data_IF_396387120264
#
_entry.id   IF_396387120264
#
_cell.length_a   1.000
_cell.length_b   1.000
_cell.length_c   1.000
_cell.angle_alpha   90.00
_cell.angle_beta   90.00
_cell.angle_gamma   90.00
#
_symmetry.space_group_name_H-M   'P 1'
#
loop_
_entity.id
_entity.type
_entity.pdbx_description
1 polymer ?
#
# COMPACT_ATOMS: atom_id res chain seq x y z
N UNK A 1 -1.96 -6.14 11.45
CA UNK A 1 -2.63 -4.71 11.52
C UNK A 1 -1.64 -3.94 11.62
N UNK A 2 -0.38 -3.93 11.61
CA UNK A 2 0.62 -2.93 12.16
C UNK A 2 -0.01 -1.73 11.27
N UNK A 3 0.33 -0.58 11.93
CA UNK A 3 -0.43 0.86 11.45
C UNK A 3 1.55 2.41 11.70
N UNK A 4 1.75 2.18 10.73
CA UNK A 4 2.93 3.10 10.21
C UNK A 4 2.89 3.82 9.25
N UNK A 5 3.66 4.86 9.22
CA UNK A 5 3.23 6.01 7.92
C UNK A 5 5.03 5.73 7.41
N UNK A 6 5.47 5.91 6.53
CA UNK A 6 6.64 6.48 5.70
C UNK A 6 7.23 7.85 6.74
N UNK A 7 8.55 7.45 6.14
CA UNK A 7 8.98 8.35 6.14
C UNK A 7 8.95 10.15 5.80
N UNK A 8 9.18 11.37 6.15
CA UNK A 8 9.00 12.22 5.30
C UNK A 8 9.42 12.11 3.87
N UNK A 9 10.68 11.65 4.17
CA UNK A 9 11.47 12.49 2.83
C UNK A 9 10.66 11.56 1.45
N UNK A 10 9.91 10.06 1.89
CA UNK A 10 9.37 9.41 1.22
C UNK A 10 8.23 10.14 0.63
N UNK A 11 7.59 10.87 1.12
CA UNK A 11 5.91 11.78 0.35
C UNK A 11 6.94 12.88 -0.16
N UNK A 12 7.55 13.25 0.37
CA UNK A 12 8.45 14.77 -0.03
C UNK A 12 9.30 14.23 -1.49
N UNK A 13 9.40 12.67 -1.74
CA UNK A 13 9.97 12.70 -2.99
C UNK A 13 8.76 12.34 -3.70
N UNK A 14 7.78 12.08 -3.23
CA UNK A 14 6.60 11.93 -4.27
C UNK A 14 6.07 13.10 -4.59
N UNK A 15 6.36 14.75 -4.25
CA UNK A 15 6.03 15.69 -4.29
C UNK A 15 6.83 15.94 -5.45
N UNK A 16 8.22 15.90 -5.20
CA UNK A 16 9.12 15.93 -6.16
C UNK A 16 8.94 15.21 -7.91
N UNK A 17 8.42 13.99 -7.50
CA UNK A 17 8.20 12.99 -8.73
C UNK A 17 7.29 13.36 -9.50
N UNK A 18 6.47 14.16 -8.93
CA UNK A 18 4.84 14.83 -9.33
C UNK A 18 4.83 16.09 -9.65
N UNK A 19 6.02 16.89 -9.98
CA UNK A 19 5.77 18.59 -8.90
C UNK A 19 4.57 18.50 -8.96
N UNK A 20 3.86 17.70 -7.88
CA UNK A 20 2.97 18.82 -7.22
C UNK A 20 2.85 18.47 -5.57
N UNK A 21 2.83 19.66 -4.89
CA UNK A 21 3.82 19.75 -3.49
C UNK A 21 2.02 19.52 -2.86
N UNK A 22 0.97 19.16 -3.06
CA UNK A 22 0.35 18.36 -2.33
C UNK A 22 0.90 16.99 -2.04
N UNK A 23 1.37 16.41 -2.51
CA UNK A 23 2.25 15.44 -1.99
C UNK A 23 3.40 15.00 -1.21
N UNK A 24 3.37 16.25 -0.88
CA UNK A 24 4.46 16.49 0.02
C UNK A 24 3.85 16.05 1.54
N UNK A 25 4.75 15.41 2.93
CA UNK A 25 4.38 15.05 4.14
C UNK A 25 3.81 16.01 4.44
N UNK A 26 3.94 17.41 4.63
CA UNK A 26 3.49 18.39 5.23
C UNK A 26 1.74 18.47 4.69
N UNK A 27 1.77 18.05 3.56
CA UNK A 27 0.14 18.28 2.82
C UNK A 27 -0.65 17.38 2.89
N UNK A 28 0.54 15.40 3.12
CA UNK A 28 -0.59 14.63 3.39
C UNK A 28 -0.06 13.94 4.87
N UNK A 29 0.07 15.02 5.57
CA UNK A 29 -0.08 14.46 6.86
C UNK A 29 -1.31 15.28 7.71
N UNK A 30 -1.95 16.05 7.11
CA UNK A 30 -3.14 16.30 6.97
C UNK A 30 -4.31 15.31 7.45
N UNK A 31 -4.03 14.81 6.32
CA UNK A 31 -5.26 13.94 5.53
C UNK A 31 -4.19 12.41 6.51
N UNK A 32 -3.24 12.12 7.01
CA UNK A 32 -3.34 11.05 7.98
C UNK A 32 -3.76 11.65 9.28
N UNK A 33 -3.69 12.82 9.86
CA UNK A 33 -5.08 13.20 11.32
C UNK A 33 -6.05 13.16 10.96
N UNK A 34 -7.01 13.00 9.36
CA UNK A 34 -8.13 13.02 8.78
C UNK A 34 -8.58 11.96 8.85
N UNK A 35 -7.72 10.78 8.72
CA UNK A 35 -8.65 8.99 8.45
C UNK A 35 -8.57 8.63 9.67
N UNK A 36 -7.23 8.97 10.66
CA UNK A 36 -7.14 8.13 12.32
C UNK A 36 -8.04 8.94 13.08
N UNK A 37 -8.10 8.05 14.01
CA UNK A 37 -8.91 8.61 15.46
C UNK A 37 -8.39 7.52 16.47
N UNK A 38 -6.89 8.04 17.20
CA UNK A 38 -6.33 7.38 18.20
C UNK A 38 -7.20 6.94 19.10
N UNK A 39 -7.41 5.98 19.46
CA UNK A 39 -8.18 5.03 20.64
C UNK A 39 -6.86 4.70 21.67
N UNK A 40 -7.39 4.49 22.90
CA UNK A 40 -7.10 3.61 23.96
C UNK A 40 -7.68 2.40 23.59
N UNK A 41 -6.11 1.68 24.06
CA UNK A 41 -6.35 -0.05 24.22
C UNK A 41 -7.32 -0.64 24.82
N UNK A 42 -8.13 -1.71 24.35
CA UNK A 42 -8.95 -2.30 25.58
C UNK A 42 -7.61 -2.78 26.92
N UNK A 43 -8.80 -2.35 27.88
CA UNK A 43 -8.40 -3.13 29.22
C UNK A 43 -7.22 -1.84 29.99
N UNK A 44 -7.56 -0.57 29.57
CA UNK A 44 -6.84 0.40 30.39
C UNK A 44 -5.48 0.62 30.99
N UNK A 45 -4.60 -0.38 30.37
CA UNK A 45 -3.04 0.14 30.48
C UNK A 45 -2.93 1.23 30.30
N UNK A 46 -1.67 1.36 30.99
CA UNK A 46 -1.12 2.73 31.33
C UNK A 46 -0.03 2.68 29.32
N UNK A 47 -0.06 3.50 29.03
CA UNK A 47 0.48 3.93 27.30
C UNK A 47 1.26 5.49 27.66
N UNK A 48 1.33 6.44 28.33
CA UNK A 48 2.39 7.27 29.07
C UNK A 48 3.60 7.04 28.21
N UNK A 49 4.06 7.87 27.41
CA UNK A 49 5.60 7.57 26.84
C UNK A 49 5.45 6.91 26.20
N UNK A 50 4.29 5.96 24.79
CA UNK A 50 4.17 4.78 24.42
C UNK A 50 4.30 5.54 23.18
N UNK A 51 3.61 6.48 22.83
CA UNK A 51 3.30 7.52 21.84
C UNK A 51 3.53 8.76 21.67
N UNK A 52 3.08 9.68 20.75
CA UNK A 52 3.10 10.86 20.81
C UNK A 52 2.20 11.82 20.15
N UNK A 53 1.29 12.27 20.62
CA UNK A 53 -0.49 12.54 21.14
C UNK A 53 -0.07 13.81 19.59
N UNK A 54 0.67 14.49 19.40
CA UNK A 54 0.57 15.67 18.77
C UNK A 54 1.00 14.59 16.89
N UNK A 55 1.14 13.86 16.79
CA UNK A 55 1.44 13.33 15.64
C UNK A 55 0.21 12.73 14.82
N UNK A 56 -0.93 12.32 15.90
CA UNK A 56 -2.07 11.49 15.66
C UNK A 56 -3.11 12.22 15.41
N UNK A 57 -4.08 11.80 14.78
CA UNK A 57 -5.68 12.17 14.87
C UNK A 57 -6.61 11.85 15.72
N UNK A 58 -7.49 12.23 16.36
CA UNK A 58 -8.85 12.24 17.37
C UNK A 58 -9.99 11.86 16.72
N UNK A 59 -10.10 12.18 15.39
CA UNK A 59 -11.48 12.59 14.97
C UNK A 59 -12.36 11.67 13.81
N UNK A 60 -11.13 10.77 12.84
CA UNK A 60 -10.98 9.94 11.90
C UNK A 60 -11.74 8.76 12.32
N UNK A 61 -12.10 7.90 11.38
CA UNK A 61 -13.14 6.51 11.35
C UNK A 61 -12.12 5.72 11.20
N UNK A 62 -10.49 5.55 11.20
CA UNK A 62 -10.17 4.17 11.29
C UNK A 62 -9.47 4.03 13.04
N UNK A 63 -9.70 3.67 13.82
CA UNK A 63 -9.10 3.10 14.95
C UNK A 63 -7.88 3.23 14.72
N UNK A 64 -6.96 3.41 15.63
CA UNK A 64 -5.63 3.17 15.69
C UNK A 64 -5.19 2.90 17.84
N UNK A 65 -4.86 1.92 17.92
CA UNK A 65 -4.34 2.04 19.20
C UNK A 65 -3.23 1.03 19.26
N UNK A 66 -2.41 1.07 20.46
CA UNK A 66 -1.69 0.28 21.16
C UNK A 66 -1.98 -1.10 21.49
N UNK A 67 -1.16 -2.13 21.60
CA UNK A 67 -1.73 -3.40 21.98
C UNK A 67 -2.17 -3.14 23.75
N UNK A 68 -3.06 -4.41 23.46
CA UNK A 68 -4.22 -4.39 25.03
C UNK A 68 -3.52 -4.49 25.62
N UNK A 69 -2.09 -6.09 25.64
CA UNK A 69 -1.76 -6.26 27.16
C UNK A 69 -0.35 -5.58 27.79
N UNK A 70 -0.34 -5.79 28.72
CA UNK A 70 1.00 -5.12 29.30
C UNK A 70 2.27 -5.56 28.87
N UNK A 71 2.92 -4.64 28.43
CA UNK A 71 4.38 -5.17 28.58
C UNK A 71 4.78 -6.52 29.29
N UNK A 72 5.56 -7.16 28.44
CA UNK A 72 6.21 -8.94 29.15
C UNK A 72 8.13 -8.43 29.09
N UNK A 73 8.38 -9.69 29.62
CA UNK A 73 10.08 -9.53 29.85
C UNK A 73 10.85 -9.64 28.61
N UNK A 74 10.21 -9.75 27.29
CA UNK A 74 11.02 -9.28 26.30
C UNK A 74 11.10 -8.37 25.67
N UNK A 75 9.89 -7.37 26.05
CA UNK A 75 9.88 -6.23 25.87
C UNK A 75 10.49 -5.45 26.28
N UNK A 76 10.31 -5.86 27.72
CA UNK A 76 11.59 -5.23 28.92
C UNK A 76 13.02 -4.95 28.11
N UNK A 77 13.04 -6.13 28.02
CA UNK A 77 14.55 -6.33 27.41
C UNK A 77 14.90 -5.35 26.18
N UNK A 78 14.03 -5.40 24.84
CA UNK A 78 14.34 -4.97 23.72
C UNK A 78 14.47 -3.41 24.18
N UNK A 79 13.77 -2.76 24.79
CA UNK A 79 13.84 -1.48 25.73
C UNK A 79 15.15 -1.42 26.60
N UNK A 80 15.39 -2.18 26.45
CA UNK A 80 16.96 -2.17 27.51
C UNK A 80 18.20 -1.71 26.66
N UNK A 81 18.23 -2.52 25.30
CA UNK A 81 18.86 -2.01 24.44
C UNK A 81 19.30 -0.89 23.75
N UNK A 82 17.75 0.25 24.11
CA UNK A 82 18.13 1.71 23.89
C UNK A 82 18.74 2.97 24.40
N UNK A 83 18.94 2.00 25.82
CA UNK A 83 19.80 2.74 26.70
C UNK A 83 21.23 1.45 26.90
N UNK A 84 21.20 0.83 26.23
CA UNK A 84 22.88 0.15 26.34
C UNK A 84 23.64 0.62 24.83
N UNK A 85 22.91 0.86 23.76
CA UNK A 85 23.24 0.68 22.65
C UNK A 85 22.75 1.93 21.76
N UNK A 86 23.66 2.85 21.83
CA UNK A 86 23.54 4.04 20.92
C UNK A 86 23.04 4.11 19.44
N UNK A 87 23.20 2.79 19.07
CA UNK A 87 22.63 2.74 17.55
C UNK A 87 21.13 2.45 17.91
N UNK A 88 20.15 1.86 18.67
CA UNK A 88 19.00 1.56 18.96
C UNK A 88 18.42 2.57 19.73
N UNK A 89 18.44 4.01 19.31
CA UNK A 89 17.78 4.85 20.19
C UNK A 89 16.21 4.49 20.51
N UNK A 90 15.59 4.48 21.47
CA UNK A 90 14.26 4.88 21.94
C UNK A 90 13.56 6.27 20.65
N UNK A 91 12.27 5.08 20.03
CA UNK A 91 11.84 6.38 19.56
C UNK A 91 10.18 6.54 19.76
N UNK A 92 9.94 7.69 20.86
CA UNK A 92 8.31 7.64 20.76
C UNK A 92 7.27 7.41 19.59
N UNK A 93 7.50 8.20 19.00
CA UNK A 93 6.65 7.85 17.79
C UNK A 93 7.11 7.60 16.63
N UNK A 94 7.07 6.15 15.48
CA UNK A 94 7.12 6.12 14.22
C UNK A 94 6.64 6.78 13.22
N UNK A 95 5.46 7.34 13.32
CA UNK A 95 4.47 8.06 12.78
C UNK A 95 4.49 9.29 12.59
N UNK A 96 5.85 9.92 13.31
CA UNK A 96 6.43 11.55 13.25
C UNK A 96 6.54 11.43 11.73
N UNK A 97 6.92 11.05 10.82
CA UNK A 97 7.82 11.22 9.58
C UNK A 97 9.14 11.00 9.99
N UNK A 98 9.50 10.40 11.24
CA UNK A 98 11.01 9.86 11.53
C UNK A 98 10.77 8.79 11.98
N UNK A 99 10.71 7.21 11.13
CA UNK A 99 10.78 6.10 11.20
C UNK A 99 11.70 5.63 12.66
N UNK A 100 13.35 5.87 12.38
CA UNK A 100 14.09 5.30 12.94
C UNK A 100 14.19 5.10 14.53
N UNK A 101 14.48 4.04 15.07
CA UNK A 101 14.56 3.51 16.60
C UNK A 101 13.57 2.34 17.16
N UNK A 102 13.80 2.58 18.43
CA UNK A 102 12.97 1.05 18.87
C UNK A 102 11.43 2.08 19.65
N UNK A 103 10.29 1.50 19.31
CA UNK A 103 9.43 2.15 19.68
C UNK A 103 8.19 1.01 19.64
N UNK A 104 7.03 1.29 20.26
CA UNK A 104 6.15 0.67 20.43
C UNK A 104 5.13 0.48 19.03
N UNK A 105 4.43 -0.81 18.59
CA UNK A 105 4.14 -1.42 17.45
C UNK A 105 2.58 -0.69 17.81
N UNK A 106 2.33 -0.06 16.61
CA UNK A 106 0.49 0.31 16.36
C UNK A 106 0.54 0.21 15.80
N UNK A 107 -1.75 -0.58 16.05
CA UNK A 107 -2.18 -0.95 15.07
C UNK A 107 -3.59 -0.68 14.58
N UNK A 108 -3.48 -0.77 13.41
CA UNK A 108 -5.12 -0.30 13.58
C UNK A 108 -5.87 -1.24 13.57
N UNK A 109 -6.49 -1.09 15.66
CA UNK A 109 -7.38 -2.30 16.11
C UNK A 109 -8.33 -1.03 16.95
N UNK A 110 -9.25 -0.71 17.37
CA UNK A 110 -10.18 -0.79 18.17
C UNK A 110 -11.29 -1.23 18.74
N UNK A 111 -11.69 -0.89 19.93
CA UNK A 111 -12.82 -1.86 20.80
C UNK A 111 -12.46 -3.26 20.98
N UNK A 112 -11.27 -4.16 20.48
CA UNK A 112 -11.02 -5.09 20.88
C UNK A 112 -10.80 -6.05 19.34
N UNK A 113 -11.46 -5.04 18.32
CA UNK A 113 -11.20 -5.59 17.06
C UNK A 113 -10.62 -4.98 15.62
N UNK A 114 -10.43 -5.82 14.79
CA UNK A 114 -9.63 -5.23 13.74
C UNK A 114 -10.65 -3.84 12.95
N UNK A 115 -9.70 -2.85 13.05
CA UNK A 115 -10.30 -1.43 12.13
C UNK A 115 -9.96 -2.02 10.83
N UNK A 116 -11.10 -1.94 9.99
CA UNK A 116 -10.88 -2.17 8.55
C UNK A 116 -11.35 -1.08 7.92
N UNK A 117 -11.11 -0.84 6.01
CA UNK A 117 -11.45 -0.11 5.88
C UNK A 117 -12.95 0.09 5.57
N UNK A 118 -13.60 -1.15 5.76
CA UNK A 118 -15.45 -1.50 5.33
C UNK A 118 -15.54 -1.06 6.69
N UNK A 119 -14.71 -1.53 8.04
CA UNK A 119 -15.77 -1.22 9.16
C UNK A 119 -15.89 0.25 9.67
N UNK A 120 -14.45 0.91 9.30
CA UNK A 120 -14.33 2.31 9.14
C UNK A 120 -15.46 2.96 8.66
N UNK A 121 -14.87 3.10 7.13
CA UNK A 121 -15.75 3.80 6.09
C UNK A 121 -17.30 3.16 5.62
N UNK A 122 -17.37 1.78 5.92
CA UNK A 122 -18.62 1.66 5.36
C UNK A 122 -19.60 1.20 6.38
N UNK A 123 -19.52 1.79 8.06
CA UNK A 123 -20.01 1.76 8.85
C UNK A 123 -21.79 1.23 8.57
N UNK A 124 -22.41 1.41 9.61
CA UNK A 124 -23.85 0.85 9.63
C UNK A 124 -24.49 2.30 8.85
N UNK A 125 -24.34 3.21 8.92
CA UNK A 125 -25.12 4.83 8.67
C UNK A 125 -24.83 4.64 7.32
N UNK A 126 -23.50 4.50 6.63
CA UNK A 126 -22.90 4.88 5.54
C UNK A 126 -23.98 3.72 4.63
N UNK A 127 -23.69 2.48 5.11
CA UNK A 127 -24.43 1.65 4.17
C UNK A 127 -26.06 1.93 3.99
N UNK A 128 -26.55 2.78 4.35
CA UNK A 128 -27.87 3.02 4.78
C UNK A 128 -28.34 4.35 3.59
N UNK A 129 -27.37 4.73 3.12
CA UNK A 129 -27.70 5.83 2.43
C UNK A 129 -27.79 5.94 1.34
N UNK A 130 -28.84 6.34 1.13
CA UNK A 130 -29.79 5.74 -0.10
C UNK A 130 -28.88 6.44 -1.51
N UNK A 131 -27.45 6.71 -1.76
CA UNK A 131 -26.93 7.35 -3.33
C UNK A 131 -25.59 6.21 -3.11
N UNK A 132 -25.29 5.37 -2.14
CA UNK A 132 -24.75 4.49 -2.25
C UNK A 132 -25.15 2.98 -2.53
N UNK A 133 -25.10 2.50 -3.59
CA UNK A 133 -24.77 0.81 -4.27
C UNK A 133 -23.42 0.19 -3.61
N UNK A 134 -24.03 -0.84 -3.18
CA UNK A 134 -22.61 -2.02 -2.82
C UNK A 134 -22.98 -3.10 -3.26
N UNK A 135 -22.48 -3.52 -4.62
CA UNK A 135 -22.62 -4.90 -4.83
C UNK A 135 -21.29 -5.75 -4.43
N UNK A 136 -21.64 -7.14 -4.36
CA UNK A 136 -20.89 -7.66 -3.63
C UNK A 136 -20.60 -8.99 -5.04
N UNK A 137 -19.75 -9.83 -4.84
CA UNK A 137 -19.29 -10.86 -5.48
C UNK A 137 -19.47 -10.60 -7.35
N UNK A 138 -18.94 -9.49 -7.36
CA UNK A 138 -19.06 -8.64 -8.30
C UNK A 138 -17.74 -8.32 -8.96
N UNK A 139 -16.92 -8.66 -9.83
CA UNK A 139 -15.89 -8.24 -10.32
C UNK A 139 -15.72 -7.81 -11.84
N UNK A 140 -15.04 -6.54 -11.47
CA UNK A 140 -14.62 -5.46 -12.47
C UNK A 140 -14.02 -6.13 -14.11
N UNK A 141 -14.15 -6.62 -14.99
CA UNK A 141 -13.18 -7.19 -15.71
C UNK A 141 -12.83 -6.23 -16.79
N UNK A 142 -12.90 -5.62 -17.29
CA UNK A 142 -12.32 -4.52 -18.05
C UNK A 142 -13.29 -3.02 -17.85
N UNK A 143 -12.47 -1.99 -18.06
CA UNK A 143 -12.93 -0.68 -18.18
C UNK A 143 -13.32 -0.30 -19.97
N UNK A 144 -14.00 0.43 -20.18
CA UNK A 144 -14.68 0.46 -21.88
C UNK A 144 -15.03 2.17 -21.90
N UNK A 145 -14.74 2.37 -23.35
CA UNK A 145 -15.43 3.50 -23.92
C UNK A 145 -16.74 4.10 -24.15
N UNK A 146 -16.74 5.07 -22.91
CA UNK A 146 -18.06 5.17 -22.80
C UNK A 146 -18.48 6.55 -24.25
N UNK A 147 -17.85 6.91 -24.86
CA UNK A 147 -18.33 8.00 -26.36
C UNK A 147 -17.67 7.85 -27.26
N UNK A 148 -17.93 8.25 -28.63
CA UNK A 148 -17.17 8.24 -29.91
C UNK A 148 -16.24 8.93 -30.10
N UNK A 149 -16.25 10.19 -29.46
CA UNK A 149 -15.85 11.17 -29.29
C UNK A 149 -14.36 11.30 -29.68
N UNK A 150 -13.83 12.84 -29.86
CA UNK A 150 -12.68 13.17 -30.50
C UNK A 150 -11.66 12.49 -29.24
N UNK A 151 -12.13 12.46 -27.91
CA UNK A 151 -11.58 12.16 -26.65
C UNK A 151 -11.53 10.67 -26.49
N UNK A 152 -10.37 10.24 -25.74
CA UNK A 152 -10.91 9.03 -25.35
C UNK A 152 -11.79 8.83 -23.79
N UNK A 153 -12.57 8.75 -23.55
CA UNK A 153 -13.70 9.17 -22.63
C UNK A 153 -13.94 7.67 -21.89
N UNK A 154 -13.32 7.03 -21.04
CA UNK A 154 -13.49 5.98 -19.95
C UNK A 154 -14.20 6.07 -18.93
N UNK A 155 -15.48 6.03 -18.94
CA UNK A 155 -16.17 5.31 -17.80
C UNK A 155 -17.28 4.32 -17.79
N UNK A 156 -17.09 3.34 -18.89
CA UNK A 156 -17.84 2.51 -18.22
C UNK A 156 -17.29 1.30 -18.10
N UNK A 157 -17.78 0.54 -16.84
CA UNK A 157 -17.54 -0.80 -16.60
C UNK A 157 -17.94 -1.79 -16.81
N UNK A 158 -16.96 -3.03 -17.49
CA UNK A 158 -17.79 -4.48 -17.74
C UNK A 158 -17.54 -5.06 -15.69
N UNK A 159 -18.71 -5.92 -15.61
CA UNK A 159 -19.11 -6.48 -14.35
C UNK A 159 -19.17 -8.10 -14.55
N UNK A 160 -18.45 -9.07 -14.23
CA UNK A 160 -19.21 -10.32 -14.21
C UNK A 160 -19.14 -10.83 -12.80
N UNK A 161 -19.74 -12.60 -12.65
CA UNK A 161 -19.77 -12.80 -11.58
C UNK A 161 -18.01 -13.39 -11.01
N UNK A 162 -18.24 -12.84 -9.81
CA UNK A 162 -16.65 -13.27 -9.38
C UNK A 162 -16.16 -14.54 -9.02
N UNK A 163 -17.17 -15.49 -9.09
CA UNK A 163 -16.93 -17.40 -9.04
C UNK A 163 -16.39 -17.42 -10.78
N UNK A 164 -17.00 -16.19 -11.73
CA UNK A 164 -16.09 -16.74 -12.85
C UNK A 164 -17.39 -17.04 -14.18
N UNK A 165 -17.72 -17.47 -15.22
CA UNK A 165 -18.53 -17.79 -16.27
C UNK A 165 -18.61 -16.84 -17.29
N UNK A 166 -19.53 -16.39 -18.07
CA UNK A 166 -19.46 -15.62 -19.35
C UNK A 166 -20.65 -14.47 -19.22
N UNK A 167 -21.14 -14.16 -18.18
CA UNK A 167 -22.33 -13.31 -17.80
C UNK A 167 -21.61 -12.55 -17.72
N UNK A 168 -21.89 -11.35 -18.89
CA UNK A 168 -21.74 -9.83 -18.48
C UNK A 168 -22.56 -8.81 -19.22
N UNK A 169 -22.09 -7.89 -17.97
CA UNK A 169 -23.14 -6.49 -17.95
C UNK A 169 -21.90 -5.15 -17.76
N UNK A 170 -23.09 -4.24 -18.35
CA UNK A 170 -22.01 -2.52 -18.23
C UNK A 170 -22.55 -1.57 -17.81
N UNK A 171 -22.08 -0.89 -17.06
CA UNK A 171 -22.32 0.43 -16.64
C UNK A 171 -21.43 1.71 -16.74
N UNK A 172 -22.24 2.75 -16.91
CA UNK A 172 -21.88 3.82 -17.23
C UNK A 172 -21.82 4.82 -16.06
N UNK A 173 -21.17 5.41 -15.17
CA UNK A 173 -20.56 6.32 -14.78
C UNK A 173 -21.14 7.86 -15.09
N UNK A 174 -21.88 8.74 -15.11
CA UNK A 174 -22.47 9.64 -15.29
C UNK A 174 -21.05 10.78 -14.98
N UNK A 175 -20.19 11.02 -14.18
CA UNK A 175 -18.86 11.83 -14.18
C UNK A 175 -17.96 10.86 -14.20
N UNK A 176 -17.38 9.86 -13.68
CA UNK A 176 -15.97 9.63 -13.11
C UNK A 176 -16.00 7.96 -13.16
N UNK A 177 -15.18 7.07 -13.08
CA UNK A 177 -15.22 6.25 -12.66
C UNK A 177 -14.02 5.68 -12.42
N UNK A 178 -13.65 5.30 -11.25
CA UNK A 178 -12.62 5.11 -9.94
C UNK A 178 -12.03 3.68 -9.89
N UNK A 179 -11.34 3.45 -10.87
CA UNK A 179 -10.57 1.81 -10.55
C UNK A 179 -9.58 1.60 -8.70
N UNK A 180 -9.97 1.25 -7.69
CA UNK A 180 -9.54 1.06 -6.59
C UNK A 180 -9.55 -0.89 -6.20
N UNK A 181 -8.81 -1.41 -7.65
CA UNK A 181 -9.09 -2.89 -7.29
C UNK A 181 -7.69 -3.17 -6.78
N UNK A 182 -6.68 -2.73 -6.48
CA UNK A 182 -5.40 -2.63 -5.81
C UNK A 182 -4.47 -3.10 -6.48
N UNK A 183 -2.95 -3.24 -6.24
CA UNK A 183 -1.65 -3.08 -6.81
C UNK A 183 -1.41 -4.08 -8.04
N UNK A 184 -2.35 -5.01 -7.67
CA UNK A 184 -2.33 -6.53 -8.28
C UNK A 184 -3.53 -6.69 -9.45
N UNK A 185 -4.30 -6.00 -9.20
CA UNK A 185 -6.01 -6.11 -10.39
C UNK A 185 -5.82 -5.01 -10.91
N UNK A 186 -5.86 -3.90 -10.34
CA UNK A 186 -6.14 -2.41 -11.74
C UNK A 186 -5.31 -2.35 -12.70
N UNK A 187 -3.85 -2.74 -12.75
CA UNK A 187 -3.05 -2.74 -13.98
C UNK A 187 -4.01 -4.27 -14.74
N UNK A 188 -4.10 -5.44 -14.39
CA UNK A 188 -5.21 -6.35 -14.83
C UNK A 188 -6.27 -5.79 -15.60
N UNK A 189 -6.87 -5.10 -15.07
CA UNK A 189 -8.34 -4.10 -15.43
C UNK A 189 -7.98 -3.09 -16.36
N UNK A 190 -6.33 -2.58 -16.35
CA UNK A 190 -6.39 -1.80 -17.75
C UNK A 190 -5.80 -2.39 -18.74
N UNK A 191 -4.54 -3.35 -18.75
CA UNK A 191 -4.53 -4.58 -19.54
C UNK A 191 -5.52 -5.22 -20.43
N UNK A 192 -6.49 -5.86 -19.71
CA UNK A 192 -7.31 -6.07 -20.45
C UNK A 192 -8.39 -5.55 -20.78
N UNK A 193 -8.03 -3.82 -20.97
CA UNK A 193 -8.94 -3.08 -21.49
C UNK A 193 -8.50 -2.52 -22.60
N UNK A 194 -7.09 -3.03 -23.13
CA UNK A 194 -6.51 -2.31 -24.08
C UNK A 194 -5.75 -1.24 -24.18
N UNK A 195 -5.19 -1.04 -22.58
CA UNK A 195 -5.01 -0.01 -21.87
C UNK A 195 -3.19 -0.23 -21.34
N UNK A 196 -2.51 -0.53 -22.46
CA UNK A 196 -0.90 -0.57 -22.02
C UNK A 196 0.04 -0.98 -22.82
N UNK A 197 0.82 -1.95 -22.64
CA UNK A 197 2.18 -1.50 -24.18
C UNK A 197 1.64 -2.71 -25.32
N UNK A 198 1.33 -1.91 -25.93
CA UNK A 198 1.05 -2.58 -27.59
C UNK A 198 1.41 -3.89 -27.89
N UNK A 199 2.86 -4.09 -27.53
CA UNK A 199 3.51 -5.15 -28.32
C UNK A 199 2.60 -6.65 -27.69
N UNK A 200 2.46 -6.47 -25.86
CA UNK A 200 2.18 -7.30 -25.36
C UNK A 200 0.81 -7.73 -25.42
N UNK A 201 0.16 -6.76 -25.60
CA UNK A 201 -1.57 -7.13 -25.47
C UNK A 201 -1.91 -7.20 -26.90
N UNK A 202 -1.07 -6.72 -27.95
CA UNK A 202 -1.40 -7.66 -28.89
C UNK A 202 -1.03 -9.15 -29.46
N UNK A 203 0.55 -9.43 -28.71
CA UNK A 203 0.30 -10.68 -28.58
C UNK A 203 -0.56 -11.66 -28.21
N UNK A 204 -1.72 -11.38 -27.10
CA UNK A 204 -2.70 -11.96 -26.66
C UNK A 204 -3.90 -11.35 -27.53
N UNK A 205 -4.35 -11.19 -28.27
CA UNK A 205 -5.21 -10.45 -29.21
C UNK A 205 -6.06 -9.50 -28.65
N UNK A 206 -5.43 -8.76 -27.88
CA UNK A 206 -6.12 -7.79 -27.30
C UNK A 206 -6.48 -6.36 -28.02
N UNK A 207 -7.64 -5.46 -28.41
CA UNK A 207 -7.60 -3.97 -29.04
C UNK A 207 -6.97 -3.68 -29.03
N UNK A 208 -5.94 -2.57 -29.29
CA UNK A 208 -4.83 -1.40 -28.70
C UNK A 208 -6.20 -0.16 -28.58
N UNK A 209 -6.53 0.36 -27.10
CA UNK A 209 -7.29 1.33 -27.16
C UNK A 209 -6.35 2.71 -26.88
N UNK A 210 -5.09 2.15 -25.74
CA UNK A 210 -4.25 3.19 -25.80
C UNK A 210 -3.16 2.77 -25.45
N UNK A 211 -1.96 3.46 -25.89
CA UNK A 211 -0.54 2.86 -25.99
C UNK A 211 0.05 3.43 -24.50
N UNK A 212 0.05 2.71 -23.65
CA UNK A 212 0.80 3.23 -22.15
C UNK A 212 1.58 2.48 -21.22
N UNK A 213 3.19 1.95 -21.83
CA UNK A 213 3.80 1.13 -21.71
C UNK A 213 4.13 0.83 -20.47
N UNK A 214 3.92 2.16 -19.29
CA UNK A 214 4.05 1.67 -18.17
C UNK A 214 3.11 0.91 -17.35
N UNK A 215 2.08 0.69 -17.85
CA UNK A 215 1.20 -0.21 -17.08
C UNK A 215 1.38 -1.44 -16.76
N UNK A 216 1.22 -1.86 -15.82
CA UNK A 216 1.76 -3.28 -15.02
C UNK A 216 3.51 -3.01 -14.71
N UNK A 217 3.95 -2.10 -14.91
CA UNK A 217 5.59 -1.92 -14.77
C UNK A 217 5.95 -1.39 -13.23
N UNK A 218 7.22 -1.46 -13.02
CA UNK A 218 7.73 -0.73 -11.83
C UNK A 218 7.06 -1.46 -10.43
N UNK A 219 6.56 -2.43 -10.22
CA UNK A 219 5.75 -3.18 -8.87
C UNK A 219 7.38 -2.98 -7.97
N UNK A 220 6.63 -2.45 -6.92
CA UNK A 220 7.67 -2.38 -5.87
C UNK A 220 7.28 -3.00 -4.67
N UNK A 221 7.92 -3.89 -3.44
CA UNK A 221 7.02 -4.44 -2.49
C UNK A 221 8.16 -4.78 -1.18
N UNK A 222 7.99 -4.59 -0.62
CA UNK A 222 8.75 -4.84 0.82
C UNK A 222 9.00 -6.29 0.55
N UNK A 223 10.23 -6.91 1.06
CA UNK A 223 10.27 -7.91 0.93
C UNK A 223 10.38 -8.86 2.77
N UNK A 224 10.72 -9.77 3.15
CA UNK A 224 11.27 -10.22 4.70
C UNK A 224 11.21 -11.47 4.11
N UNK A 225 12.72 -11.99 4.98
CA UNK A 225 13.05 -13.16 5.08
C UNK A 225 12.69 -14.23 6.22
N UNK A 226 11.61 -14.24 6.16
CA UNK A 226 11.21 -14.92 7.51
C UNK A 226 11.15 -14.46 9.02
N UNK A 227 10.57 -15.09 9.73
CA UNK A 227 11.02 -14.66 11.17
C UNK A 227 12.06 -15.59 11.65
N UNK A 228 13.17 -15.01 12.22
CA UNK A 228 15.07 -15.32 12.87
C UNK A 228 14.34 -14.59 14.09
N UNK A 229 14.07 -15.88 15.16
CA UNK A 229 14.43 -15.56 16.73
C UNK A 229 13.22 -15.09 17.00
N UNK A 230 12.06 -14.91 16.54
CA UNK A 230 10.42 -14.21 16.77
C UNK A 230 10.72 -12.93 16.22
N UNK A 231 12.00 -12.27 15.42
CA UNK A 231 11.82 -11.01 14.80
C UNK A 231 11.56 -11.24 13.48
N UNK A 232 10.38 -10.32 12.81
CA UNK A 232 10.70 -10.45 11.19
C UNK A 232 11.59 -9.45 10.71
N UNK A 233 12.17 -9.91 9.61
CA UNK A 233 12.61 -8.12 9.34
C UNK A 233 12.60 -7.86 8.18
N UNK A 234 11.97 -6.75 7.55
CA UNK A 234 11.55 -6.04 6.27
C UNK A 234 12.59 -5.10 5.52
N UNK A 235 12.83 -5.70 4.38
CA UNK A 235 13.51 -4.72 3.59
C UNK A 235 12.43 -3.52 3.17
N UNK A 236 12.78 -2.20 3.42
CA UNK A 236 11.45 -1.19 4.02
C UNK A 236 12.14 -0.40 2.25
N UNK A 237 13.24 -0.51 1.81
CA UNK A 237 13.88 0.42 0.47
C UNK A 237 14.28 -0.65 -0.70
N UNK A 238 13.22 -1.30 -1.34
CA UNK A 238 13.89 -2.26 -2.42
C UNK A 238 14.01 -1.23 -3.69
N UNK A 239 15.36 -1.90 -4.12
CA UNK A 239 15.87 -1.33 -5.68
C UNK A 239 15.57 -2.09 -6.70
N UNK A 240 15.04 -3.28 -6.22
CA UNK A 240 14.46 -4.51 -7.53
C UNK A 240 12.85 -3.41 -7.86
N UNK A 241 12.87 -3.88 -9.25
CA UNK A 241 11.54 -3.43 -9.40
C UNK A 241 11.20 -4.73 -10.47
N UNK A 242 9.48 -5.35 -10.41
CA UNK A 242 8.99 -6.14 -10.57
C UNK A 242 7.92 -5.90 -11.74
N UNK A 243 7.10 -6.48 -12.15
CA UNK A 243 5.58 -5.90 -12.65
C UNK A 243 4.85 -7.43 -12.82
N UNK A 244 3.63 -6.89 -13.43
CA UNK A 244 2.26 -7.46 -13.73
C UNK A 244 1.84 -7.35 -14.75
N UNK A 245 1.80 -8.80 -15.74
CA UNK A 245 1.44 -9.12 -16.89
C UNK A 245 0.66 -9.88 -16.95
N UNK A 246 -0.50 -10.28 -18.40
CA UNK A 246 -1.50 -10.60 -18.41
C UNK A 246 -0.67 -12.38 -18.89
N UNK A 247 -1.14 -13.20 -18.17
CA UNK A 247 -1.75 -14.58 -18.71
C UNK A 247 -2.34 -14.82 -20.49
N UNK A 248 -3.31 -14.29 -20.80
CA UNK A 248 -4.41 -14.21 -21.53
C UNK A 248 -5.41 -13.48 -21.47
N UNK A 249 -6.45 -12.90 -22.24
CA UNK A 249 -7.17 -12.63 -22.38
C UNK A 249 -8.56 -12.56 -21.86
N UNK A 250 -7.90 -13.92 -20.62
CA UNK A 250 -9.60 -14.09 -19.88
C UNK A 250 -9.38 -13.12 -18.89
N UNK A 251 -10.41 -12.30 -18.38
CA UNK A 251 -10.52 -11.74 -16.76
C UNK A 251 -10.18 -12.17 -15.93
N UNK A 252 -10.78 -14.22 -15.49
CA UNK A 252 -10.73 -14.80 -14.83
C UNK A 252 -9.41 -15.37 -14.63
N UNK A 253 -8.41 -15.70 -15.14
CA UNK A 253 -7.08 -15.97 -15.28
C UNK A 253 -6.08 -14.75 -14.02
N UNK A 254 -5.29 -15.68 -13.41
CA UNK A 254 -4.69 -15.07 -12.56
C UNK A 254 -3.62 -14.23 -12.85
N UNK A 255 -3.16 -12.56 -13.21
CA UNK A 255 -1.64 -11.93 -13.34
C UNK A 255 -0.59 -12.80 -13.22
N UNK A 256 0.34 -12.25 -14.00
CA UNK A 256 1.34 -12.90 -13.40
C UNK A 256 2.53 -11.43 -13.18
N UNK A 257 2.52 -11.61 -11.30
CA UNK A 257 3.44 -10.99 -10.98
C UNK A 257 4.43 -10.87 -10.37
N UNK A 258 5.22 -10.74 -11.63
CA UNK A 258 6.64 -10.98 -11.19
C UNK A 258 7.62 -10.14 -10.24
N UNK A 259 7.65 -10.53 -8.74
CA UNK A 259 8.39 -9.46 -8.04
C UNK A 259 9.74 -9.87 -7.85
N UNK A 260 10.74 -8.89 -7.82
CA UNK A 260 12.22 -8.90 -8.34
C UNK A 260 12.91 -9.04 -6.52
N UNK A 261 13.22 -9.60 -6.33
CA UNK A 261 14.13 -9.86 -5.05
C UNK A 261 15.57 -9.42 -4.70
N UNK A 262 16.04 -8.99 -4.03
CA UNK A 262 17.23 -8.15 -3.97
C UNK A 262 18.33 -8.48 -2.77
N UNK A 263 19.26 -9.08 -2.89
CA UNK A 263 19.89 -9.84 -1.64
C UNK A 263 20.13 -9.10 -0.29
N UNK A 264 19.69 -8.01 -0.35
CA UNK A 264 19.96 -6.31 1.01
C UNK A 264 20.13 -7.13 2.07
N UNK A 265 19.14 -7.98 2.76
CA UNK A 265 18.55 -8.34 4.13
C UNK A 265 19.98 -8.61 5.48
N UNK A 266 21.14 -9.47 4.40
CA UNK A 266 22.03 -9.82 5.26
C UNK A 266 23.22 -8.88 5.95
N UNK A 267 23.07 -7.73 5.70
CA UNK A 267 23.46 -6.68 6.68
C UNK A 267 22.92 -6.45 7.74
N UNK A 268 21.37 -6.59 7.60
CA UNK A 268 20.48 -5.97 8.67
C UNK A 268 20.43 -7.60 9.57
N UNK A 269 20.46 -8.51 9.27
CA UNK A 269 20.23 -9.60 10.18
C UNK A 269 21.67 -9.52 11.28
N UNK A 270 22.93 -9.20 10.66
CA UNK A 270 24.06 -9.21 11.87
C UNK A 270 23.85 -8.05 12.74
N UNK A 271 23.19 -6.83 12.73
CA UNK A 271 23.03 -6.31 13.62
C UNK A 271 21.70 -6.35 14.42
N UNK A 272 20.93 -7.03 14.09
CA UNK A 272 20.09 -7.69 14.74
C UNK A 272 20.55 -8.68 15.45
N UNK A 273 21.61 -9.61 15.26
CA UNK A 273 22.50 -10.59 16.16
C UNK A 273 23.17 -9.88 17.25
N UNK A 274 23.82 -8.38 17.23
CA UNK A 274 24.92 -7.80 17.74
C UNK A 274 23.64 -6.91 18.89
N UNK A 275 22.47 -6.72 18.54
CA UNK A 275 21.64 -6.28 19.65
C UNK A 275 21.15 -7.41 20.13
N UNK A 276 21.44 -8.28 20.03
CA UNK A 276 20.46 -9.90 20.49
C UNK A 276 21.99 -10.83 21.33
N UNK A 277 23.15 -10.51 21.05
CA UNK A 277 24.60 -10.54 21.78
C UNK A 277 24.53 -10.79 23.17
N UNK A 278 23.64 -10.03 23.67
CA UNK A 278 23.63 -9.57 25.15
C UNK A 278 22.34 -10.96 25.77
N UNK A 279 21.70 -11.68 25.32
CA UNK A 279 20.68 -12.63 25.44
C UNK A 279 21.68 -13.68 25.14
N UNK A 280 21.00 -15.29 26.08
CA UNK A 280 21.22 -16.59 25.73
C UNK A 280 20.43 -16.96 24.84
N UNK A 281 21.05 -17.07 24.23
CA UNK A 281 20.28 -17.63 22.28
C UNK A 281 20.73 -18.79 22.13
N UNK A 282 21.37 -20.01 22.96
CA UNK A 282 21.71 -20.92 22.79
C UNK A 282 20.11 -22.00 22.89
N UNK A 283 19.31 -21.73 23.13
CA UNK A 283 18.00 -22.10 22.75
C UNK A 283 17.47 -22.10 20.99
N UNK A 284 17.76 -21.08 20.48
CA UNK A 284 17.33 -20.38 19.28
C UNK A 284 18.24 -21.00 18.00
N UNK A 285 17.04 -22.12 17.11
CA UNK A 285 17.99 -22.04 16.05
C UNK A 285 19.24 -21.32 15.07
N UNK A 286 20.09 -21.23 15.83
CA UNK A 286 21.25 -21.21 15.16
C UNK A 286 21.76 -21.70 13.57
N UNK A 287 21.20 -21.12 12.83
CA UNK A 287 21.74 -21.74 11.55
C UNK A 287 23.49 -21.05 11.15
N UNK A 288 24.31 -22.09 11.16
CA UNK A 288 25.69 -21.71 11.05
C UNK A 288 25.53 -20.52 9.55
N UNK A 289 26.93 -19.73 9.91
CA UNK A 289 27.01 -18.49 8.72
C UNK A 289 27.54 -19.28 7.03
N UNK A 290 28.14 -20.73 6.92
CA UNK A 290 28.00 -21.12 6.07
C UNK A 290 26.88 -21.75 4.93
N UNK A 291 25.83 -21.04 5.03
CA UNK A 291 24.81 -21.14 3.60
C UNK A 291 23.35 -20.65 4.18
N UNK A 292 23.78 -19.10 4.72
CA UNK A 292 22.99 -18.07 4.78
C UNK A 292 22.28 -17.53 3.61
N UNK A 293 23.62 -17.18 3.12
CA UNK A 293 23.50 -16.34 1.41
C UNK A 293 22.21 -17.40 0.47
N UNK A 294 22.61 -18.72 0.52
CA UNK A 294 21.55 -19.56 -0.01
C UNK A 294 19.93 -19.45 0.67
N UNK A 295 20.04 -19.65 1.68
CA UNK A 295 19.08 -19.72 2.67
C UNK A 295 18.06 -18.38 2.57
N UNK A 296 19.26 -17.00 2.78
CA UNK A 296 18.21 -15.69 2.10
C UNK A 296 17.38 -15.36 0.73
N UNK A 297 18.29 -16.64 -0.34
CA UNK A 297 17.55 -16.35 -1.42
C UNK A 297 16.65 -17.78 -1.63
N UNK A 298 16.31 -18.30 -1.12
CA UNK A 298 15.54 -19.30 -1.15
C UNK A 298 13.90 -19.05 0.09
N UNK A 299 14.62 -17.67 1.03
CA UNK A 299 13.12 -17.57 1.75
C UNK A 299 12.28 -15.87 1.91
N UNK A 300 13.07 -15.12 0.69
CA UNK A 300 12.68 -13.94 0.68
C UNK A 300 11.06 -14.13 0.11
N UNK A 301 9.88 -13.54 0.74
CA UNK A 301 8.49 -13.54 0.69
C UNK A 301 8.21 -12.34 0.55
N UNK A 302 7.13 -11.83 0.19
CA UNK A 302 6.35 -10.86 -0.34
C UNK A 302 5.55 -10.21 1.17
N UNK A 303 5.97 -9.11 1.52
CA UNK A 303 5.10 -8.36 3.04
C UNK A 303 3.90 -8.13 2.51
N UNK A 304 3.21 -8.40 1.07
CA UNK A 304 2.43 -8.06 0.84
C UNK A 304 1.55 -5.93 0.71
N UNK A 305 2.51 -5.61 0.44
CA UNK A 305 2.86 -4.17 0.37
C UNK A 305 2.69 -4.10 -1.38
N UNK A 306 2.50 -4.36 -2.22
CA UNK A 306 2.80 -4.51 -3.53
C UNK A 306 2.27 -2.70 -4.02
N UNK A 307 3.49 -1.90 -4.46
CA UNK A 307 2.72 -0.52 -4.91
C UNK A 307 3.45 -0.08 -5.98
N UNK A 308 3.22 0.61 -7.06
CA UNK A 308 3.75 1.32 -7.86
C UNK A 308 3.32 1.17 -9.31
N UNK A 309 2.66 0.24 -9.57
CA UNK A 309 1.90 -0.60 -11.00
C UNK A 309 1.34 0.21 -11.87
N UNK A 310 0.49 1.55 -11.47
CA UNK A 310 0.27 2.07 -12.11
C UNK A 310 0.54 3.66 -11.69
N UNK A 311 1.95 3.90 -11.43
CA UNK A 311 2.45 5.15 -10.53
C UNK A 311 1.97 6.86 -11.23
N UNK A 312 1.39 7.18 -10.30
CA UNK A 312 1.43 8.79 -11.26
C UNK A 312 3.10 9.74 -10.96
N UNK A 313 2.80 10.35 -11.76
CA UNK A 313 4.01 11.23 -11.99
C UNK A 313 3.72 12.58 -12.98
N UNK A 314 4.79 13.49 -13.02
CA UNK A 314 4.70 14.70 -13.12
C UNK A 314 4.08 15.30 -14.30
N UNK A 315 2.80 16.12 -14.46
CA UNK A 315 1.84 16.09 -15.39
C UNK A 315 2.49 16.31 -16.90
N UNK A 316 1.77 15.88 -17.82
CA UNK A 316 2.40 15.88 -19.42
C UNK A 316 3.69 15.03 -19.33
N UNK A 317 4.14 14.51 -17.90
CA UNK A 317 5.46 13.61 -18.10
C UNK A 317 4.81 12.23 -19.06
N UNK A 318 5.84 11.73 -20.39
CA UNK A 318 5.78 10.64 -20.91
C UNK A 318 5.98 9.01 -20.06
N UNK A 319 6.52 9.47 -18.63
CA UNK A 319 6.89 8.52 -17.91
C UNK A 319 5.56 8.29 -17.10
N UNK A 320 5.15 6.94 -16.20
CA UNK A 320 4.17 6.90 -15.61
C UNK A 320 2.82 6.52 -16.32
N UNK A 321 1.94 6.37 -15.28
CA UNK A 321 0.35 5.90 -15.94
C UNK A 321 -0.50 6.76 -15.15
N UNK A 322 -0.54 7.87 -14.43
CA UNK A 322 -1.61 8.63 -13.80
C UNK A 322 -0.81 9.83 -13.77
N UNK A 323 -1.77 11.23 -14.38
CA UNK A 323 -1.54 12.37 -13.63
C UNK A 323 -1.16 12.49 -12.15
N UNK A 324 -0.82 14.01 -11.76
CA UNK A 324 -1.04 14.03 -10.33
C UNK A 324 -1.71 14.26 -9.16
N UNK A 325 -2.91 14.41 -10.41
CA UNK A 325 -4.70 14.29 -9.75
C UNK A 325 -5.26 13.03 -9.72
N UNK A 326 -4.40 11.73 -9.96
CA UNK A 326 -4.83 10.15 -10.33
C UNK A 326 -5.37 9.93 -11.70
N UNK A 327 -5.80 11.07 -12.20
CA UNK A 327 -6.53 10.53 -13.80
C UNK A 327 -5.21 9.64 -14.33
N UNK A 328 -6.09 8.68 -14.95
CA UNK A 328 -5.03 8.00 -16.10
C UNK A 328 -4.60 9.13 -17.23
N UNK A 329 -3.25 8.93 -17.88
CA UNK A 329 -2.63 10.00 -18.72
C UNK A 329 -3.21 9.29 -20.16
N UNK A 330 -3.64 10.52 -20.72
CA UNK A 330 -4.57 11.01 -22.06
C UNK A 330 -6.11 10.02 -21.84
N UNK A 331 -6.63 9.83 -20.86
CA UNK A 331 -7.87 9.46 -20.76
C UNK A 331 -8.60 10.59 -19.85
N UNK A 332 -10.17 10.29 -20.43
CA UNK A 332 -11.08 11.15 -19.86
C UNK A 332 -11.91 10.38 -18.78
N UNK A 333 -12.27 10.41 -17.74
CA UNK A 333 -13.45 10.02 -16.94
C UNK A 333 -13.00 8.88 -16.29
N UNK A 334 -11.47 8.37 -16.10
CA UNK A 334 -11.16 7.42 -15.59
C UNK A 334 -9.74 7.95 -14.45
N UNK A 335 -9.82 7.03 -13.38
CA UNK A 335 -9.16 7.67 -12.26
C UNK A 335 -8.39 6.16 -11.65
N UNK A 336 -7.40 6.41 -10.98
CA UNK A 336 -6.86 4.82 -9.81
C UNK A 336 -6.53 5.83 -8.78
N UNK A 337 -7.17 4.67 -7.63
CA UNK A 337 -7.01 5.25 -6.26
C UNK A 337 -6.93 3.91 -5.89
N UNK A 338 -5.71 3.47 -5.75
CA UNK A 338 -4.54 2.40 -4.61
C UNK A 338 -3.54 2.56 -4.74
N UNK A 339 -2.94 1.76 -3.67
CA UNK A 339 -1.59 1.81 -3.78
C UNK A 339 -0.62 1.40 -5.27
N UNK A 340 -1.20 1.19 -6.29
CA UNK A 340 -0.51 0.84 -7.84
C UNK A 340 -0.58 2.50 -7.84
N UNK A 341 -0.91 3.19 -7.10
CA UNK A 341 -0.64 4.69 -7.93
C UNK A 341 0.53 5.33 -7.00
N UNK A 342 1.21 4.76 -6.35
CA UNK A 342 2.25 5.46 -5.49
C UNK A 342 3.47 5.52 -6.44
N UNK A 343 4.56 6.39 -6.61
CA UNK A 343 5.65 6.53 -7.25
C UNK A 343 6.87 5.79 -6.91
N UNK A 344 6.64 5.58 -5.30
CA UNK A 344 7.94 5.09 -4.64
C UNK A 344 7.22 4.37 -3.25
N UNK A 345 7.39 3.34 -3.15
CA UNK A 345 7.18 2.37 -1.45
C UNK A 345 7.42 3.17 -0.23
N UNK A 346 6.77 3.87 0.57
CA UNK A 346 7.12 4.67 1.69
C UNK A 346 7.34 3.49 2.83
N UNK A 347 8.53 3.89 3.92
CA UNK A 347 9.16 3.05 4.57
C UNK A 347 8.01 3.19 5.77
N UNK A 348 7.77 2.17 5.36
CA UNK A 348 6.21 1.65 6.54
C UNK A 348 5.57 1.17 5.58
N UNK A 349 4.33 0.22 6.73
CA UNK A 349 3.16 -0.50 6.14
C UNK A 349 2.13 0.27 5.23
N UNK A 350 1.72 -0.13 4.07
CA UNK A 350 1.45 1.04 3.05
C UNK A 350 0.39 1.43 2.86
N UNK A 351 -0.89 0.68 4.32
CA UNK A 351 -1.93 1.20 4.70
C UNK A 351 -2.26 2.54 4.88
N UNK A 352 -1.87 3.28 5.76
CA UNK A 352 -1.36 4.90 6.04
C UNK A 352 -1.05 4.96 4.86
N UNK A 353 -0.45 5.43 3.95
CA UNK A 353 -0.45 5.68 2.50
C UNK A 353 -1.81 5.89 1.51
N UNK A 354 -1.88 4.73 2.09
CA UNK A 354 -3.44 4.16 1.10
C UNK A 354 -4.77 5.13 1.55
N UNK A 355 -4.66 5.25 2.63
CA UNK A 355 -5.50 6.17 3.47
C UNK A 355 -5.41 7.69 3.25
N UNK A 356 -4.23 8.17 3.50
CA UNK A 356 -3.95 9.41 2.69
C UNK A 356 -3.74 9.97 1.45
N UNK A 357 -3.74 8.72 0.35
CA UNK A 357 -4.16 9.21 -0.76
C UNK A 357 -5.65 8.91 -1.11
N UNK A 358 -6.41 8.29 -0.46
CA UNK A 358 -8.01 7.91 -0.23
C UNK A 358 -8.33 9.37 -0.04
N UNK A 359 -7.95 9.61 1.09
CA UNK A 359 -8.87 11.38 1.48
C UNK A 359 -8.44 12.31 1.12
N UNK A 360 -7.05 12.57 0.07
CA UNK A 360 -6.56 12.96 -0.88
C UNK A 360 -7.45 12.85 -2.11
N UNK A 361 -7.91 11.83 -2.72
CA UNK A 361 -8.26 11.49 -4.05
C UNK A 361 -9.70 12.10 -3.65
N UNK A 362 -10.24 11.92 -2.50
CA UNK A 362 -12.15 12.24 -2.42
C UNK A 362 -11.94 14.19 -2.39
N UNK A 363 -11.24 14.53 -2.10
CA UNK A 363 -11.05 16.07 -2.16
C UNK A 363 -10.91 16.45 -3.56
N UNK A 364 -10.19 15.85 -4.00
CA UNK A 364 -9.53 16.44 -5.88
C UNK A 364 -11.23 15.95 -6.36
N UNK A 365 -11.75 14.65 -6.56
CA UNK A 365 -13.14 14.57 -6.99
C UNK A 365 -14.03 15.36 -6.37
N UNK A 366 -14.38 15.70 -5.30
CA UNK A 366 -15.21 16.99 -4.81
C UNK A 366 -14.70 17.86 -5.31
N UNK A 367 -13.10 18.48 -5.65
CA UNK A 367 -13.08 19.59 -6.44
C UNK A 367 -13.36 19.71 -7.52
N UNK A 368 -13.65 18.52 -8.35
CA UNK A 368 -13.99 18.85 -10.23
C UNK A 368 -15.29 18.48 -10.56
N UNK A 369 -16.10 18.25 -9.72
CA UNK A 369 -17.69 17.95 -9.59
C UNK A 369 -19.05 18.76 -8.79
#
# INVERSE_FOLDING_TARGET
MIYTRGSRDDYDSWAKSTHDPGWSWNSLFSYAKKHEKWTLPVGGRNITGQFDPQFHGFNGKTLVSLRQSPPDAFEARVLQTTKDLKEFPYNIDPNSGRALGVTWTQSTIGNGERCSSATAYLDTPARKRPNLDIVLNTQATRVLRSSTGKHLDIRTVELGPRSGGTTRKTFTATKELVLSAGSINTPQILLLSGIGPRKELGALGIPIVHDLPDVGRRLSDHSNDGAVAGASIILLTPKSRGSVTLKSNNPFDSSKALILATSATLSTSKLLEKGLASYDVSSLDRHEEAGFDDQVRTWILSTWHPVGIAAMSARGSKSGVLEPDLRVKGVKGLRVVDASAFPVIPTGHTQAGVYMLAERAADLIKNSW
#
